data_IF_906660756413
#
_entry.id   IF_906660756413
#
_cell.length_a   1.000
_cell.length_b   1.000
_cell.length_c   1.000
_cell.angle_alpha   90.00
_cell.angle_beta   90.00
_cell.angle_gamma   90.00
#
_symmetry.space_group_name_H-M   'P 1'
#
loop_
_entity.id
_entity.type
_entity.pdbx_description
1 polymer ?
#
# COMPACT_ATOMS: atom_id res chain seq x y z
N UNK A 1 3.49 6.47 20.23
CA UNK A 1 3.39 6.37 18.80
C UNK A 1 4.81 5.92 18.41
N UNK A 2 4.54 4.71 17.04
CA UNK A 2 5.89 3.93 16.69
C UNK A 2 5.64 4.65 15.57
N UNK A 3 7.41 4.49 15.02
CA UNK A 3 7.99 5.18 14.08
C UNK A 3 8.29 3.71 13.44
N UNK A 4 8.21 3.45 11.65
CA UNK A 4 8.35 2.93 10.69
C UNK A 4 8.92 3.52 9.62
N UNK A 5 10.27 2.72 8.96
CA UNK A 5 10.78 3.33 7.53
C UNK A 5 11.11 2.48 7.05
N UNK A 6 11.24 2.80 5.63
CA UNK A 6 11.56 1.81 4.36
C UNK A 6 13.35 1.86 4.28
N UNK A 7 13.46 0.85 3.99
CA UNK A 7 14.90 0.34 3.92
C UNK A 7 15.21 0.88 2.14
N UNK A 8 14.42 0.87 1.40
CA UNK A 8 14.32 0.87 0.34
C UNK A 8 13.18 1.90 -0.09
N UNK A 9 13.46 2.77 -1.54
CA UNK A 9 12.17 3.45 -2.08
C UNK A 9 11.53 2.38 -3.16
N UNK A 10 11.05 1.24 -2.55
CA UNK A 10 10.18 0.13 -3.19
C UNK A 10 9.17 -0.24 -2.62
N UNK A 11 7.93 -0.06 -3.00
CA UNK A 11 7.20 -0.85 -2.00
C UNK A 11 7.08 -2.32 -2.41
N UNK A 12 7.67 -2.60 -3.29
CA UNK A 12 7.23 -3.79 -3.88
C UNK A 12 8.93 -4.87 -3.40
N UNK A 13 9.67 -4.72 -2.92
CA UNK A 13 10.57 -5.17 -2.42
C UNK A 13 11.65 -4.53 -1.53
N UNK A 14 11.60 -4.48 -0.38
CA UNK A 14 12.04 -3.56 0.91
C UNK A 14 11.65 -4.51 2.21
N UNK A 15 12.26 -3.85 3.06
CA UNK A 15 12.55 -4.12 4.70
C UNK A 15 11.48 -2.75 5.01
N UNK A 16 10.66 -3.08 5.80
CA UNK A 16 10.09 -2.14 6.62
C UNK A 16 10.63 -1.70 8.30
N UNK A 17 11.27 -0.90 9.22
CA UNK A 17 11.86 -1.54 10.10
C UNK A 17 11.13 -0.42 11.27
N UNK A 18 11.24 -0.82 12.12
CA UNK A 18 10.42 0.18 13.64
C UNK A 18 11.59 0.81 14.34
N UNK A 19 11.23 2.28 14.10
CA UNK A 19 12.52 2.88 14.76
C UNK A 19 13.38 2.63 15.80
N UNK A 20 14.36 2.46 16.13
CA UNK A 20 15.03 2.00 17.43
C UNK A 20 15.41 0.59 17.34
N UNK A 21 14.71 -0.35 16.44
CA UNK A 21 15.50 -1.78 16.24
C UNK A 21 16.13 -1.91 15.02
N UNK A 22 16.82 -3.27 14.82
CA UNK A 22 17.27 -3.40 13.84
C UNK A 22 16.44 -3.88 12.77
N UNK A 23 17.25 -4.21 11.45
CA UNK A 23 16.23 -5.13 10.34
C UNK A 23 16.04 -6.39 10.87
N UNK A 24 16.77 -7.33 11.35
CA UNK A 24 16.67 -8.53 11.93
C UNK A 24 15.62 -8.83 13.23
N UNK A 25 15.15 -7.68 13.96
CA UNK A 25 14.16 -7.88 15.18
C UNK A 25 12.66 -8.25 14.75
N UNK A 26 11.98 -8.70 15.93
CA UNK A 26 10.68 -9.36 15.85
C UNK A 26 10.03 -8.10 15.04
N UNK A 27 9.68 -7.07 15.43
CA UNK A 27 9.40 -5.70 14.77
C UNK A 27 9.58 -5.25 13.44
N UNK A 28 10.66 -5.69 12.78
CA UNK A 28 10.68 -5.55 11.35
C UNK A 28 9.59 -6.63 10.42
N UNK A 29 9.31 -5.75 9.21
CA UNK A 29 8.99 -6.07 8.54
C UNK A 29 9.59 -6.36 6.97
N UNK A 30 9.21 -7.31 6.25
CA UNK A 30 9.81 -7.70 4.86
C UNK A 30 8.63 -7.82 4.09
N UNK A 31 8.69 -7.34 2.82
CA UNK A 31 8.01 -7.32 1.74
C UNK A 31 8.79 -7.67 0.60
N UNK A 32 8.34 -8.71 0.09
CA UNK A 32 8.38 -9.65 -1.17
C UNK A 32 7.79 -9.42 -2.32
N UNK A 33 8.16 -8.96 -3.46
CA UNK A 33 6.90 -9.62 -4.73
C UNK A 33 8.04 -10.16 -5.98
N UNK A 34 8.28 -11.47 -5.69
CA UNK A 34 8.70 -12.34 -6.01
C UNK A 34 8.76 -12.20 -7.73
N UNK A 35 8.19 -12.10 -8.34
CA UNK A 35 7.97 -11.75 -10.31
C UNK A 35 6.82 -11.15 -10.39
N UNK A 36 6.29 -10.64 -11.08
CA UNK A 36 5.27 -10.43 -11.98
C UNK A 36 4.98 -11.58 -12.99
N UNK A 37 4.03 -12.18 -12.95
CA UNK A 37 3.90 -14.02 -13.50
C UNK A 37 2.43 -13.64 -14.03
N UNK A 38 2.41 -13.10 -15.47
CA UNK A 38 1.56 -13.23 -16.72
C UNK A 38 0.29 -12.33 -16.09
N UNK A 39 -0.03 -11.00 -16.21
CA UNK A 39 -0.96 -10.12 -15.70
C UNK A 39 -1.47 -9.66 -14.06
N UNK A 40 -0.47 -10.82 -13.12
CA UNK A 40 -0.92 -10.90 -11.76
C UNK A 40 0.58 -9.86 -11.42
N UNK A 41 0.26 -9.39 -10.27
CA UNK A 41 1.31 -8.70 -9.32
C UNK A 41 0.58 -9.52 -8.44
N UNK A 42 1.56 -10.69 -7.21
CA UNK A 42 1.41 -10.73 -5.82
C UNK A 42 2.46 -10.47 -4.74
N UNK A 43 2.43 -9.82 -4.03
CA UNK A 43 3.12 -9.49 -2.85
C UNK A 43 2.88 -9.80 -1.63
N UNK A 44 3.54 -10.46 -0.90
CA UNK A 44 3.67 -11.15 0.17
C UNK A 44 4.12 -10.20 1.23
N UNK A 45 3.97 -10.12 2.55
CA UNK A 45 4.56 -9.03 3.67
C UNK A 45 4.37 -10.15 4.84
N UNK A 46 5.77 -10.09 5.16
CA UNK A 46 5.99 -11.23 5.91
C UNK A 46 6.59 -10.34 7.30
N UNK A 47 6.26 -10.78 8.43
CA UNK A 47 6.94 -10.02 10.11
C UNK A 47 7.68 -11.42 11.26
N UNK A 48 8.84 -9.92 11.35
CA UNK A 48 9.89 -10.43 12.34
C UNK A 48 10.29 -11.97 11.66
N UNK A 49 11.68 -12.26 12.22
CA UNK A 49 12.55 -13.05 12.07
C UNK A 49 12.16 -14.59 11.39
N UNK A 50 11.00 -15.08 12.13
CA UNK A 50 10.32 -16.37 11.48
C UNK A 50 9.61 -16.07 10.08
N UNK A 51 9.50 -14.76 9.81
CA UNK A 51 8.75 -14.76 8.22
C UNK A 51 7.33 -15.40 8.90
N UNK A 52 7.07 -14.86 9.30
CA UNK A 52 5.37 -14.75 9.80
C UNK A 52 4.43 -13.98 8.80
N UNK A 53 4.18 -15.09 7.84
CA UNK A 53 2.91 -14.61 7.01
C UNK A 53 2.07 -13.70 7.26
N UNK A 54 1.74 -12.19 7.32
CA UNK A 54 1.18 -11.58 7.98
C UNK A 54 -0.18 -10.66 6.72
N UNK A 55 0.65 -10.50 5.70
CA UNK A 55 -0.79 -10.38 4.38
C UNK A 55 0.07 -10.35 2.97
N UNK A 56 -1.08 -10.81 1.85
CA UNK A 56 -0.53 -10.53 0.63
C UNK A 56 -1.42 -9.60 -0.14
N UNK A 57 -1.06 -9.23 -1.45
CA UNK A 57 -1.77 -8.10 -1.97
C UNK A 57 -1.52 -8.56 -3.34
N UNK A 58 -2.66 -9.13 -3.95
CA UNK A 58 -2.68 -9.47 -5.12
C UNK A 58 -3.27 -8.25 -6.33
N UNK A 59 -2.78 -7.95 -7.26
CA UNK A 59 -2.82 -6.76 -8.12
C UNK A 59 -3.37 -7.78 -9.93
N UNK A 60 -4.30 -7.43 -10.00
CA UNK A 60 -4.92 -7.93 -11.21
C UNK A 60 -5.00 -6.91 -12.04
N UNK A 61 -4.38 -6.80 -13.43
CA UNK A 61 -4.63 -6.23 -14.96
C UNK A 61 -6.10 -6.47 -15.28
N UNK A 62 -6.77 -7.10 -15.13
CA UNK A 62 -8.00 -7.62 -15.14
C UNK A 62 -9.05 -8.25 -14.17
N UNK A 63 -9.47 -7.39 -13.63
CA UNK A 63 -10.52 -7.68 -12.38
C UNK A 63 -10.70 -7.26 -11.11
N UNK A 64 -10.45 -7.73 -9.78
CA UNK A 64 -10.72 -7.30 -8.92
C UNK A 64 -9.33 -7.47 -7.85
N UNK A 65 -8.82 -6.62 -7.48
CA UNK A 65 -7.62 -6.84 -6.46
C UNK A 65 -7.84 -7.42 -5.33
N UNK A 66 -7.01 -7.93 -4.67
CA UNK A 66 -7.37 -8.84 -3.58
C UNK A 66 -6.03 -8.55 -2.04
N UNK A 67 -7.02 -8.35 -0.95
CA UNK A 67 -6.08 -7.79 -0.04
C UNK A 67 -6.14 -8.74 1.41
N UNK A 68 -5.52 -9.37 1.66
CA UNK A 68 -5.43 -10.66 2.55
C UNK A 68 -4.89 -9.71 4.03
N UNK A 69 -5.10 -10.01 5.36
CA UNK A 69 -4.10 -9.62 6.38
C UNK A 69 -4.76 -10.87 7.23
N UNK A 70 -3.64 -11.51 8.00
CA UNK A 70 -3.55 -12.57 8.70
C UNK A 70 -5.11 -13.54 8.12
N UNK A 71 -5.21 -14.12 7.29
CA UNK A 71 -5.89 -14.75 6.47
C UNK A 71 -7.26 -13.89 6.08
N UNK A 72 -7.73 -12.90 6.64
CA UNK A 72 -8.55 -12.20 6.54
C UNK A 72 -8.95 -11.22 5.16
N UNK A 73 -9.80 -11.30 4.48
CA UNK A 73 -9.91 -10.51 3.09
C UNK A 73 -10.11 -9.07 3.73
N UNK A 74 -9.44 -7.86 3.04
CA UNK A 74 -9.77 -7.04 2.97
C UNK A 74 -10.51 -6.25 1.68
N UNK A 75 -11.74 -5.60 1.95
CA UNK A 75 -12.01 -4.78 0.75
C UNK A 75 -11.55 -3.50 1.27
N UNK A 76 -10.87 -2.62 0.10
CA UNK A 76 -10.68 -1.75 0.14
C UNK A 76 -11.31 -1.15 -0.83
N UNK A 77 -12.68 -0.22 -0.79
CA UNK A 77 -13.13 0.94 -2.01
C UNK A 77 -12.26 2.00 -2.32
N UNK A 78 -11.25 2.27 -3.32
CA UNK A 78 -11.02 2.91 -3.99
C UNK A 78 -11.46 4.14 -4.60
N UNK A 79 -11.31 5.54 -4.36
CA UNK A 79 -12.24 6.67 -5.22
C UNK A 79 -11.40 7.16 -6.56
N UNK A 80 -12.24 7.40 -7.21
CA UNK A 80 -12.02 7.41 -9.26
C UNK A 80 -10.41 7.88 -9.53
N UNK A 81 -9.79 8.13 -8.72
CA UNK A 81 -8.43 8.32 -9.01
C UNK A 81 -7.58 7.94 -8.28
N UNK A 82 -7.61 6.55 -6.96
CA UNK A 82 -6.80 6.32 -6.40
C UNK A 82 -6.36 7.04 -5.30
N UNK A 83 -7.12 8.02 -4.97
CA UNK A 83 -6.63 9.34 -4.10
C UNK A 83 -7.35 8.97 -2.41
N UNK A 84 -7.82 8.03 -2.48
CA UNK A 84 -8.85 7.83 -1.09
C UNK A 84 -8.95 6.70 -1.19
N UNK A 85 -8.77 5.72 0.21
CA UNK A 85 -9.60 4.47 0.13
C UNK A 85 -10.24 3.70 1.73
N UNK A 86 -10.73 3.42 1.97
CA UNK A 86 -11.79 2.91 2.91
C UNK A 86 -11.73 1.41 2.89
N UNK A 87 -11.94 1.02 4.05
CA UNK A 87 -11.60 -0.26 4.90
C UNK A 87 -11.96 -0.55 5.98
N UNK A 88 -12.66 -1.59 6.48
CA UNK A 88 -13.40 -2.29 7.72
C UNK A 88 -11.86 -2.37 8.21
N UNK A 89 -10.93 -2.46 9.57
CA UNK A 89 -9.66 -3.56 9.94
C UNK A 89 -10.37 -4.71 10.93
N UNK A 90 -9.48 -5.25 11.86
CA UNK A 90 -10.30 -6.54 12.53
C UNK A 90 -11.07 -6.35 13.98
N UNK A 91 -10.35 -5.02 14.28
CA UNK A 91 -11.65 -4.37 15.29
C UNK A 91 -12.74 -4.01 15.31
N UNK A 92 -13.51 -4.31 13.86
CA UNK A 92 -14.82 -3.66 13.58
C UNK A 92 -14.50 -2.17 13.10
N UNK A 93 -13.79 -0.92 13.28
CA UNK A 93 -13.39 0.07 12.74
C UNK A 93 -13.47 0.61 11.58
N UNK A 94 -14.35 1.63 10.50
CA UNK A 94 -13.71 1.65 9.40
C UNK A 94 -12.55 2.81 9.13
N UNK A 95 -11.79 2.50 8.52
CA UNK A 95 -10.92 3.64 7.98
C UNK A 95 -10.53 4.15 6.78
N UNK A 96 -10.04 5.23 6.64
CA UNK A 96 -9.64 6.11 5.25
C UNK A 96 -8.60 6.59 4.98
N UNK A 97 -8.06 5.87 4.32
CA UNK A 97 -6.85 6.73 3.57
C UNK A 97 -7.06 8.11 2.71
N UNK A 98 -6.32 8.99 2.98
CA UNK A 98 -6.59 9.99 2.57
C UNK A 98 -5.10 10.49 1.99
N UNK A 99 -5.02 11.22 0.96
CA UNK A 99 -3.84 11.91 -0.15
C UNK A 99 -3.75 12.89 0.41
N UNK A 100 -2.94 13.44 1.01
CA UNK A 100 -2.84 15.09 1.37
C UNK A 100 -1.53 15.19 1.50
N UNK A 101 -1.20 15.88 0.15
CA UNK A 101 0.31 15.90 -0.70
C UNK A 101 0.90 16.99 0.32
N UNK A 102 2.08 16.86 0.80
CA UNK A 102 3.09 15.68 0.84
C UNK A 102 2.90 14.23 1.19
N UNK A 103 1.86 14.05 2.25
CA UNK A 103 1.62 12.86 3.23
C UNK A 103 0.32 11.94 2.25
N UNK A 104 0.14 10.86 3.38
CA UNK A 104 -0.36 9.81 3.08
C UNK A 104 -1.51 9.61 4.44
N UNK A 105 -2.84 10.26 4.97
CA UNK A 105 -2.79 9.75 6.19
C UNK A 105 -4.26 8.88 6.43
N UNK A 106 -4.01 8.03 7.66
CA UNK A 106 -5.17 7.46 7.73
C UNK A 106 -5.97 7.56 8.92
N UNK A 107 -7.21 8.07 8.63
CA UNK A 107 -8.31 8.82 9.60
C UNK A 107 -9.25 7.48 10.28
N UNK A 108 -9.69 7.48 11.09
CA UNK A 108 -10.74 6.64 11.66
C UNK A 108 -12.43 7.23 11.38
N UNK A 109 -12.87 6.54 10.70
CA UNK A 109 -13.87 6.89 9.50
C UNK A 109 -15.51 6.62 10.88
N UNK A 110 -15.19 6.97 12.21
CA UNK A 110 -16.26 7.37 12.78
C UNK A 110 -17.59 8.61 12.95
N UNK A 111 -16.59 9.44 12.14
CA UNK A 111 -16.99 10.62 11.81
C UNK A 111 -16.06 11.78 12.81
N UNK A 112 -15.24 10.81 13.53
CA UNK A 112 -14.07 12.34 14.38
C UNK A 112 -13.06 12.82 13.71
N UNK A 113 -12.41 11.91 12.11
CA UNK A 113 -11.65 11.96 11.59
C UNK A 113 -10.47 11.76 12.18
N UNK A 114 -10.48 11.01 13.29
CA UNK A 114 -9.04 11.01 14.41
C UNK A 114 -7.84 10.61 13.42
N UNK A 115 -7.20 11.06 13.33
CA UNK A 115 -5.54 10.85 12.60
C UNK A 115 -5.14 9.94 13.23
N UNK A 116 -4.94 8.56 12.62
CA UNK A 116 -4.28 7.06 13.49
C UNK A 116 -3.12 6.51 12.92
N UNK A 117 -2.88 6.91 11.33
CA UNK A 117 -1.36 6.86 10.74
C UNK A 117 -1.37 7.83 9.55
N UNK A 118 -0.06 7.85 9.91
CA UNK A 118 1.04 9.41 8.46
C UNK A 118 1.93 8.22 7.92
N UNK A 119 2.16 8.34 6.38
CA UNK A 119 3.22 8.61 5.52
C UNK A 119 3.51 9.29 4.88
N UNK A 120 5.00 9.95 5.01
CA UNK A 120 5.89 11.16 4.04
C UNK A 120 7.05 10.79 3.47
N UNK A 121 6.69 9.69 2.50
CA UNK A 121 7.54 9.07 1.74
C UNK A 121 8.53 8.15 2.67
N UNK A 122 9.22 8.96 3.99
CA UNK A 122 10.54 8.22 4.14
C UNK A 122 9.71 7.37 5.90
N UNK A 123 9.06 7.91 6.02
CA UNK A 123 8.25 7.74 7.32
C UNK A 123 6.55 6.67 7.62
N UNK A 124 6.49 5.78 8.33
CA UNK A 124 5.25 5.45 8.25
C UNK A 124 4.70 5.48 10.53
N UNK A 125 3.84 6.71 10.74
CA UNK A 125 4.22 6.83 12.07
C UNK A 125 2.82 6.16 12.01
N UNK A 126 2.51 5.67 13.34
CA UNK A 126 1.14 4.74 13.69
C UNK A 126 1.10 5.28 15.01
N UNK A 127 0.20 6.00 15.26
CA UNK A 127 -0.62 6.14 16.65
C UNK A 127 -0.78 5.29 17.63
N UNK A 128 -0.95 5.30 18.82
CA UNK A 128 -1.08 4.36 20.02
C UNK A 128 -2.49 3.43 19.74
N UNK A 129 -3.20 4.51 19.27
CA UNK A 129 -5.12 3.85 18.92
C UNK A 129 -5.32 3.25 17.75
N UNK A 130 -3.76 3.01 16.82
CA UNK A 130 -3.95 2.13 15.87
C UNK A 130 -2.76 0.82 15.65
N UNK A 131 -2.23 0.94 17.27
CA UNK A 131 -1.08 -0.36 17.02
C UNK A 131 -1.38 -2.00 17.04
N UNK A 132 -2.85 -1.70 17.88
CA UNK A 132 -3.72 -3.24 17.12
C UNK A 132 -3.96 -3.80 16.43
N UNK A 133 -4.05 -2.71 14.76
CA UNK A 133 -4.00 -3.03 14.01
C UNK A 133 -3.30 -2.88 12.95
N UNK A 134 -1.67 -2.63 13.74
CA UNK A 134 -0.79 -1.96 12.27
C UNK A 134 -0.34 -2.96 11.45
N UNK A 135 -0.81 -4.34 11.32
CA UNK A 135 -0.72 -5.00 10.23
C UNK A 135 -1.56 -4.72 9.09
N UNK A 136 -2.55 -5.04 9.59
CA UNK A 136 -3.72 -3.89 8.68
C UNK A 136 -3.36 -2.67 7.98
N UNK A 137 -2.96 -1.41 8.48
CA UNK A 137 -2.45 0.05 8.15
C UNK A 137 -0.94 -0.18 7.62
N UNK A 138 -0.17 -1.48 8.08
CA UNK A 138 1.09 -1.67 6.75
C UNK A 138 0.52 -2.06 5.51
N UNK A 139 0.02 -3.52 5.21
CA UNK A 139 -0.59 -4.02 4.62
C UNK A 139 -1.53 -3.03 2.94
N UNK A 140 -2.44 -2.17 4.02
CA UNK A 140 -3.00 -1.50 3.17
C UNK A 140 -2.24 0.02 2.56
N UNK A 141 -1.48 -0.20 2.94
CA UNK A 141 -0.44 1.50 2.83
C UNK A 141 0.39 1.09 1.55
N UNK A 142 0.94 -0.08 1.62
CA UNK A 142 1.05 -1.59 0.58
C UNK A 142 0.85 -0.92 -0.36
N UNK A 143 -0.53 -1.16 -0.33
CA UNK A 143 -1.54 -1.18 -1.71
C UNK A 143 -1.92 -0.13 -2.07
N UNK A 144 -2.04 0.79 -1.18
CA UNK A 144 -2.65 1.98 -1.87
C UNK A 144 -0.98 2.74 -2.78
N UNK A 145 -0.06 2.67 -1.96
CA UNK A 145 1.13 2.69 -2.73
C UNK A 145 1.76 2.23 -4.44
N UNK A 146 0.95 0.89 -4.14
CA UNK A 146 1.13 0.26 -5.11
C UNK A 146 0.34 0.41 -6.44
N UNK A 147 -1.13 0.71 -5.74
CA UNK A 147 -2.16 0.81 -6.93
C UNK A 147 -2.03 3.01 -7.92
N UNK A 148 -1.40 3.32 -6.69
CA UNK A 148 -1.20 4.90 -7.30
C UNK A 148 -0.06 5.13 -7.99
N UNK A 149 0.92 4.03 -8.38
CA UNK A 149 1.96 3.83 -9.19
C UNK A 149 1.40 3.24 -10.53
N UNK A 150 0.47 2.66 -10.53
CA UNK A 150 -0.15 1.75 -12.01
C UNK A 150 -0.77 2.87 -12.63
N UNK A 151 -1.20 4.10 -12.12
CA UNK A 151 -2.16 4.92 -12.93
C UNK A 151 -1.15 6.30 -13.50
N UNK A 152 -0.10 6.38 -13.15
CA UNK A 152 0.81 6.99 -13.27
C UNK A 152 1.40 6.76 -14.76
N UNK A 153 1.51 5.11 -14.32
CA UNK A 153 2.26 4.59 -16.03
C UNK A 153 1.06 4.49 -17.26
N UNK A 154 -0.22 4.43 -16.97
CA UNK A 154 -1.07 4.74 -17.96
C UNK A 154 -1.34 5.95 -18.63
N UNK A 155 -0.52 6.96 -18.35
CA UNK A 155 -0.68 8.11 -18.60
C UNK A 155 -0.12 8.89 -19.64
N UNK A 156 0.51 7.81 -19.86
CA UNK A 156 1.89 8.14 -20.79
C UNK A 156 2.09 7.38 -21.82
N UNK A 157 0.98 6.69 -22.96
CA UNK A 157 1.07 5.85 -24.20
C UNK A 157 0.08 6.97 -25.19
N UNK A 158 -0.67 7.93 -25.00
CA UNK A 158 -2.00 8.13 -25.81
C UNK A 158 -1.37 9.71 -26.62
N UNK A 159 -0.11 10.18 -27.30
CA UNK A 159 0.08 10.76 -28.02
C UNK A 159 1.72 10.80 -28.65
N UNK A 160 1.48 9.96 -29.17
CA UNK A 160 2.06 9.92 -30.59
C UNK A 160 1.81 8.59 -31.67
N UNK A 161 0.45 9.34 -32.26
CA UNK A 161 0.05 8.57 -33.35
C UNK A 161 -1.06 9.26 -34.34
N UNK A 162 0.11 10.25 -34.52
CA UNK A 162 -1.06 11.09 -35.71
C UNK A 162 -0.16 12.12 -36.43
N UNK A 163 0.74 11.17 -37.26
CA UNK A 163 1.71 12.05 -38.46
C UNK A 163 1.48 11.63 -39.40
N UNK A 164 0.39 11.73 -40.51
CA UNK A 164 -0.09 11.29 -41.91
C UNK A 164 0.94 11.08 -43.06
N UNK A 165 0.41 9.53 -43.29
CA UNK A 165 0.61 9.52 -44.92
C UNK A 165 0.69 10.29 -46.18
N UNK A 166 1.68 10.76 -46.23
CA UNK A 166 1.62 11.38 -47.64
C UNK A 166 2.00 10.68 -48.85
N UNK A 167 1.08 10.19 -49.62
CA UNK A 167 1.29 9.26 -50.24
C UNK A 167 1.51 10.51 -52.01
N UNK A 168 2.27 9.78 -52.66
CA UNK A 168 2.88 10.38 -53.55
C UNK A 168 1.95 10.91 -55.10
N UNK A 169 2.72 12.22 -55.81
CA UNK A 169 2.51 12.64 -57.46
C UNK A 169 3.23 13.01 -58.17
#
# INVERSE_FOLDING_TARGET
>A
MTNFFFTKDSPKSTDIVEEGHDADSSSSYRVETPSVILHRAITTIYKGLNKEKVGSIEIHHYGHDVVNVRGTNISLTTSFAGTSGEFTASDGQAYKWAWKQPAIELLAHDGSETLVARYDRAHILVYPQALHIVDEVLVTLLYMLQTTKRDDTHGQTDIVASGGLAQPG
#
